data_IF_449602063373
#
_entry.id   IF_449602063373
#
_cell.length_a   1.000
_cell.length_b   1.000
_cell.length_c   1.000
_cell.angle_alpha   90.00
_cell.angle_beta   90.00
_cell.angle_gamma   90.00
#
_symmetry.space_group_name_H-M   'P 1'
#
loop_
_entity.id
_entity.type
_entity.pdbx_description
1 polymer ?
#
# COMPACT_ATOMS: atom_id res chain seq x y z
N UNK A 1 8.94 39.74 -9.21
CA UNK A 1 10.48 40.08 -8.62
C UNK A 1 11.13 38.65 -9.00
N UNK A 2 11.21 38.72 -10.39
CA UNK A 2 12.37 37.61 -10.98
C UNK A 2 13.94 37.63 -10.85
N UNK A 3 14.57 36.23 -10.40
CA UNK A 3 15.89 36.02 -11.21
C UNK A 3 15.76 35.26 -11.42
N UNK A 4 15.73 34.23 -12.66
CA UNK A 4 16.34 32.68 -13.00
C UNK A 4 17.74 33.37 -12.91
N UNK A 5 18.75 32.07 -12.75
CA UNK A 5 20.11 31.86 -13.40
C UNK A 5 19.67 30.79 -14.33
N UNK A 6 20.54 31.14 -15.77
CA UNK A 6 20.81 30.11 -16.50
C UNK A 6 21.99 30.03 -16.31
N UNK A 7 22.56 28.69 -16.55
CA UNK A 7 24.16 28.80 -17.07
C UNK A 7 23.53 27.97 -18.29
N UNK A 8 23.82 28.18 -19.47
CA UNK A 8 24.00 27.84 -20.79
C UNK A 8 25.59 27.79 -21.62
N UNK A 9 25.86 26.93 -22.21
CA UNK A 9 26.33 27.09 -23.41
C UNK A 9 28.21 27.15 -22.91
N UNK A 10 28.60 26.16 -23.19
CA UNK A 10 30.17 25.74 -23.67
C UNK A 10 30.32 26.36 -25.36
N UNK A 11 30.98 27.31 -25.25
CA UNK A 11 31.89 27.89 -26.49
C UNK A 11 33.03 28.26 -26.27
N UNK A 12 33.95 27.72 -27.42
CA UNK A 12 35.31 28.40 -28.06
C UNK A 12 36.23 28.49 -26.78
N UNK A 13 37.50 27.64 -26.69
CA UNK A 13 38.54 27.46 -26.57
C UNK A 13 39.67 26.96 -27.75
N UNK A 14 39.77 27.18 -28.70
CA UNK A 14 40.85 27.14 -29.64
C UNK A 14 42.05 27.04 -29.29
N UNK A 15 42.42 25.67 -28.68
CA UNK A 15 44.44 25.57 -28.50
C UNK A 15 44.83 24.99 -30.02
N UNK A 16 45.74 26.14 -30.49
CA UNK A 16 46.38 25.55 -31.38
C UNK A 16 47.89 24.48 -31.09
N UNK A 17 47.41 23.02 -31.47
CA UNK A 17 48.32 22.52 -31.15
C UNK A 17 49.21 22.17 -32.59
N UNK A 18 50.30 22.83 -33.50
CA UNK A 18 50.81 22.22 -34.44
C UNK A 18 51.63 21.28 -34.33
N UNK A 19 50.92 20.04 -34.24
CA UNK A 19 51.22 18.75 -34.77
C UNK A 19 51.47 18.58 -36.27
N UNK A 20 53.15 18.29 -36.83
CA UNK A 20 53.09 18.59 -38.15
C UNK A 20 52.82 17.15 -38.74
N UNK A 21 51.58 17.60 -39.55
CA UNK A 21 50.81 17.06 -40.41
C UNK A 21 51.64 16.40 -41.40
N UNK A 22 52.13 14.88 -41.00
CA UNK A 22 53.08 14.55 -42.75
C UNK A 22 51.91 14.01 -43.47
N UNK A 23 51.46 14.77 -44.55
CA UNK A 23 50.74 13.87 -45.58
C UNK A 23 51.20 12.97 -46.18
N UNK A 24 50.41 11.88 -45.76
CA UNK A 24 50.79 10.48 -46.46
C UNK A 24 50.41 10.98 -47.52
N UNK A 25 50.87 10.60 -48.58
CA UNK A 25 50.86 10.68 -50.06
C UNK A 25 49.77 9.14 -49.99
N UNK A 26 48.72 9.27 -51.41
CA UNK A 26 47.44 8.47 -50.88
C UNK A 26 47.68 7.35 -51.89
N UNK A 27 48.44 6.16 -51.65
CA UNK A 27 48.64 5.10 -51.77
C UNK A 27 47.64 4.42 -50.85
N UNK A 28 46.23 3.20 -51.07
CA UNK A 28 46.13 2.62 -49.80
C UNK A 28 47.30 1.71 -49.29
N UNK A 29 47.65 2.20 -47.98
CA UNK A 29 48.31 2.02 -47.08
C UNK A 29 47.62 0.58 -46.13
N UNK A 30 48.39 -0.51 -46.43
CA UNK A 30 47.80 -1.93 -46.13
C UNK A 30 48.32 -2.43 -45.01
N UNK A 31 47.77 -3.33 -44.19
CA UNK A 31 48.51 -3.66 -42.58
C UNK A 31 49.40 -4.68 -43.25
N UNK A 32 50.06 -5.01 -42.30
CA UNK A 32 51.19 -5.86 -42.82
C UNK A 32 50.61 -7.27 -42.13
N UNK A 33 51.40 -8.44 -42.94
CA UNK A 33 50.65 -9.72 -42.64
C UNK A 33 51.65 -10.18 -41.04
N UNK A 34 50.64 -11.11 -40.53
CA UNK A 34 50.85 -11.39 -39.31
C UNK A 34 49.89 -10.72 -37.86
N UNK A 35 49.45 -9.77 -38.67
CA UNK A 35 48.47 -8.97 -37.76
C UNK A 35 47.00 -9.04 -37.60
N UNK A 36 46.41 -9.31 -36.18
CA UNK A 36 45.11 -9.76 -35.83
C UNK A 36 44.59 -8.90 -35.13
N UNK A 37 42.95 -9.28 -34.89
CA UNK A 37 42.12 -8.73 -33.35
C UNK A 37 41.26 -9.87 -33.58
N UNK A 38 41.42 -10.20 -32.22
CA UNK A 38 40.78 -11.08 -31.63
C UNK A 38 40.78 -12.29 -32.31
N UNK A 39 42.10 -12.65 -33.06
CA UNK A 39 42.17 -13.89 -34.36
C UNK A 39 40.95 -13.76 -35.34
N UNK A 40 40.88 -12.51 -36.04
CA UNK A 40 40.38 -12.12 -37.46
C UNK A 40 41.73 -11.56 -37.61
N UNK A 41 42.38 -11.83 -38.91
CA UNK A 41 43.00 -11.39 -39.91
C UNK A 41 43.38 -10.39 -40.91
N UNK A 42 43.74 -9.78 -40.22
CA UNK A 42 43.78 -8.23 -41.23
C UNK A 42 44.96 -8.23 -41.95
N UNK A 43 45.61 -8.82 -41.77
CA UNK A 43 47.02 -8.99 -43.02
C UNK A 43 46.29 -8.46 -44.53
N UNK A 44 47.07 -7.46 -44.65
CA UNK A 44 47.18 -6.78 -46.20
C UNK A 44 45.66 -6.15 -46.15
N UNK A 45 44.55 -6.02 -45.51
CA UNK A 45 43.83 -5.29 -45.40
C UNK A 45 43.93 -3.69 -45.95
N UNK A 46 43.34 -2.77 -45.98
CA UNK A 46 43.08 -1.27 -45.96
C UNK A 46 42.34 -1.19 -45.07
N UNK A 47 42.63 0.10 -44.50
CA UNK A 47 41.89 0.50 -43.14
C UNK A 47 40.08 0.27 -43.33
N UNK A 48 39.61 0.88 -44.81
CA UNK A 48 38.18 0.95 -44.32
C UNK A 48 37.84 -1.02 -44.73
N UNK A 49 38.88 -2.26 -45.19
CA UNK A 49 38.55 -3.57 -45.47
C UNK A 49 38.63 -4.18 -43.67
N UNK A 50 39.62 -3.49 -43.07
CA UNK A 50 40.02 -3.99 -41.91
C UNK A 50 38.52 -3.39 -40.97
N UNK A 51 38.37 -1.79 -40.58
CA UNK A 51 37.11 -1.77 -39.88
C UNK A 51 35.94 -2.44 -40.44
N UNK A 52 35.80 -2.99 -41.78
CA UNK A 52 34.49 -3.62 -42.31
C UNK A 52 34.41 -4.99 -41.43
N UNK A 53 36.05 -5.72 -41.22
CA UNK A 53 35.80 -6.91 -41.21
C UNK A 53 35.60 -6.36 -39.69
N UNK A 54 35.94 -5.93 -38.94
CA UNK A 54 35.96 -5.84 -37.78
C UNK A 54 34.41 -6.10 -37.16
N UNK A 55 33.72 -4.45 -37.93
CA UNK A 55 32.08 -4.51 -37.43
C UNK A 55 31.72 -5.75 -37.65
N UNK A 56 31.65 -6.50 -39.22
CA UNK A 56 31.31 -7.73 -39.18
C UNK A 56 31.56 -8.66 -38.05
N UNK A 57 32.73 -8.39 -37.24
CA UNK A 57 32.66 -9.65 -35.83
C UNK A 57 31.95 -9.66 -35.01
N UNK A 58 31.78 -7.68 -34.17
CA UNK A 58 30.99 -6.97 -33.69
C UNK A 58 29.45 -7.39 -33.44
N UNK A 59 29.67 -7.77 -35.01
CA UNK A 59 27.58 -8.00 -35.48
C UNK A 59 27.23 -9.56 -35.69
N UNK A 60 28.61 -10.13 -35.69
CA UNK A 60 28.49 -11.52 -35.26
C UNK A 60 27.98 -11.63 -33.31
N UNK A 61 28.91 -11.08 -32.96
CA UNK A 61 29.20 -11.27 -31.58
C UNK A 61 27.76 -10.72 -30.83
N UNK A 62 27.01 -9.76 -31.32
CA UNK A 62 25.70 -9.93 -31.29
C UNK A 62 24.47 -10.59 -30.82
N UNK A 63 24.84 -11.97 -32.03
CA UNK A 63 24.37 -12.92 -31.15
C UNK A 63 24.90 -13.89 -30.71
N UNK A 64 26.13 -13.61 -29.94
CA UNK A 64 25.97 -14.37 -28.36
C UNK A 64 25.04 -13.72 -27.06
N UNK A 65 24.66 -14.93 -26.09
CA UNK A 65 23.81 -14.82 -25.51
C UNK A 65 24.43 -14.74 -23.68
N UNK A 66 23.35 -14.29 -23.28
CA UNK A 66 23.87 -13.46 -21.58
C UNK A 66 22.50 -14.65 -20.66
N UNK A 67 22.71 -15.40 -20.13
CA UNK A 67 21.76 -16.18 -19.38
C UNK A 67 21.79 -15.63 -18.14
N UNK A 68 20.51 -15.08 -17.48
CA UNK A 68 20.26 -14.05 -16.49
C UNK A 68 19.00 -15.27 -15.23
N UNK A 69 20.25 -15.36 -14.48
CA UNK A 69 19.19 -16.14 -13.65
C UNK A 69 18.80 -14.84 -11.83
N UNK A 70 17.08 -15.30 -11.89
CA UNK A 70 16.59 -14.15 -11.22
C UNK A 70 15.44 -15.62 -10.35
N UNK A 71 16.23 -16.23 -8.87
CA UNK A 71 15.60 -16.88 -7.97
C UNK A 71 15.77 -17.87 -8.94
N UNK A 72 14.68 -18.44 -8.82
CA UNK A 72 14.19 -19.97 -9.99
C UNK A 72 13.99 -19.61 -11.47
N UNK A 73 13.88 -18.15 -11.98
CA UNK A 73 13.54 -17.78 -13.00
C UNK A 73 14.19 -17.82 -13.58
N UNK A 74 14.43 -17.66 -15.19
CA UNK A 74 15.71 -17.48 -16.30
C UNK A 74 15.28 -16.37 -17.30
N UNK A 75 15.86 -15.68 -17.92
CA UNK A 75 15.92 -15.03 -19.14
C UNK A 75 17.25 -15.12 -20.04
N UNK A 76 17.46 -15.40 -20.78
CA UNK A 76 18.23 -15.50 -21.97
C UNK A 76 18.66 -14.40 -23.63
N UNK A 77 18.76 -13.26 -22.82
CA UNK A 77 18.78 -11.75 -24.02
C UNK A 77 20.12 -12.44 -24.74
N UNK A 78 20.57 -12.04 -26.19
CA UNK A 78 21.23 -11.52 -26.89
C UNK A 78 22.24 -10.59 -26.58
N UNK A 79 23.34 -10.32 -26.76
CA UNK A 79 24.18 -9.41 -26.07
C UNK A 79 23.53 -8.21 -26.89
N UNK A 80 23.45 -8.21 -28.57
CA UNK A 80 22.50 -7.60 -29.20
C UNK A 80 21.27 -6.72 -29.00
N UNK A 81 20.57 -7.13 -28.02
CA UNK A 81 19.24 -6.87 -27.33
C UNK A 81 19.67 -5.86 -25.89
N UNK A 82 20.99 -6.09 -25.72
CA UNK A 82 21.56 -5.75 -24.54
C UNK A 82 22.71 -4.48 -25.08
N UNK A 83 22.61 -3.91 -26.50
CA UNK A 83 23.32 -2.93 -26.98
C UNK A 83 24.88 -3.34 -26.69
N UNK A 84 25.38 -4.42 -27.21
CA UNK A 84 27.12 -4.62 -27.49
C UNK A 84 27.41 -3.99 -28.72
N UNK A 85 28.93 -3.33 -28.10
CA UNK A 85 29.60 -2.54 -28.99
C UNK A 85 30.92 -2.60 -28.76
N UNK A 86 31.63 -2.82 -30.04
CA UNK A 86 33.27 -2.74 -30.07
C UNK A 86 33.31 -0.94 -29.86
N UNK A 87 34.39 -1.06 -28.97
CA UNK A 87 34.94 0.24 -27.99
C UNK A 87 36.19 0.89 -28.97
N UNK A 88 37.01 -0.10 -29.88
CA UNK A 88 38.70 0.45 -29.85
C UNK A 88 39.12 0.12 -31.54
N UNK A 89 37.53 -0.48 -32.42
CA UNK A 89 37.98 -1.33 -33.53
C UNK A 89 39.03 0.00 -34.09
N UNK A 90 38.72 1.52 -33.89
CA UNK A 90 39.49 2.46 -34.84
C UNK A 90 40.64 2.18 -34.45
N UNK A 91 41.37 2.50 -32.96
CA UNK A 91 42.41 2.45 -32.52
C UNK A 91 43.07 1.66 -32.99
N UNK A 92 42.40 0.64 -33.11
CA UNK A 92 43.65 -0.84 -33.34
C UNK A 92 43.88 -0.81 -34.86
N UNK A 93 43.09 -0.53 -35.87
CA UNK A 93 43.06 -0.24 -36.96
C UNK A 93 43.96 0.94 -37.50
N UNK A 94 44.37 2.19 -36.84
CA UNK A 94 45.06 2.84 -36.71
C UNK A 94 46.63 2.59 -36.63
N UNK A 95 46.39 1.55 -35.58
CA UNK A 95 47.66 1.26 -34.96
C UNK A 95 48.18 0.25 -35.65
N UNK A 96 47.79 -0.39 -36.17
CA UNK A 96 47.66 -1.63 -37.39
C UNK A 96 48.60 -1.58 -38.68
N UNK A 97 48.13 -0.46 -39.03
CA UNK A 97 48.10 0.68 -40.28
C UNK A 97 49.36 0.92 -39.99
N UNK A 98 50.20 1.53 -38.78
CA UNK A 98 50.82 2.55 -38.62
C UNK A 98 52.28 1.49 -38.22
N UNK A 99 52.21 0.49 -37.61
CA UNK A 99 53.18 -0.53 -37.38
C UNK A 99 54.23 -0.81 -38.21
N UNK A 100 55.24 -0.82 -38.38
CA UNK A 100 56.22 -1.64 -39.24
C UNK A 100 56.55 -0.37 -40.01
N UNK A 101 55.88 0.55 -39.95
CA UNK A 101 55.85 2.02 -41.02
C UNK A 101 55.92 3.59 -40.39
N UNK A 102 55.59 3.50 -39.07
CA UNK A 102 56.27 4.62 -38.16
C UNK A 102 57.16 4.85 -37.07
N UNK A 103 58.12 5.62 -36.54
CA UNK A 103 58.72 5.91 -35.73
C UNK A 103 60.43 5.70 -36.64
N UNK A 104 61.22 5.75 -36.15
CA UNK A 104 62.70 5.90 -36.85
C UNK A 104 63.12 4.58 -37.60
N UNK A 105 64.04 4.24 -37.95
CA UNK A 105 64.18 3.52 -39.27
C UNK A 105 64.74 1.80 -38.44
N UNK A 106 65.11 2.11 -37.43
CA UNK A 106 65.31 0.75 -36.40
C UNK A 106 63.85 0.31 -35.91
N UNK A 107 63.22 1.08 -35.53
CA UNK A 107 61.89 0.69 -35.22
C UNK A 107 60.81 -0.12 -35.77
N UNK A 108 61.34 0.42 -37.16
CA UNK A 108 60.55 -0.11 -38.26
C UNK A 108 61.02 -1.48 -38.97
N UNK A 109 62.01 -1.26 -38.73
CA UNK A 109 63.13 -2.98 -39.37
C UNK A 109 62.62 -3.87 -37.97
N UNK A 110 62.70 -3.50 -37.01
CA UNK A 110 62.24 -4.35 -35.77
C UNK A 110 61.15 -4.74 -35.65
N UNK A 111 59.97 -3.99 -35.88
CA UNK A 111 58.58 -4.60 -35.59
C UNK A 111 58.41 -5.01 -36.73
N UNK A 112 58.84 -5.05 -37.97
CA UNK A 112 58.58 -6.10 -39.04
C UNK A 112 59.20 -7.59 -39.32
N UNK A 113 60.11 -7.52 -38.25
CA UNK A 113 61.14 -8.44 -38.10
C UNK A 113 60.09 -9.87 -36.96
N UNK A 114 59.96 -8.57 -35.75
CA UNK A 114 58.89 -9.36 -35.09
C UNK A 114 57.84 -9.96 -35.97
N UNK A 115 56.95 -9.16 -36.43
CA UNK A 115 55.82 -9.80 -37.49
C UNK A 115 56.02 -11.27 -37.99
N UNK A 116 57.31 -11.25 -38.52
CA UNK A 116 57.43 -12.50 -39.33
C UNK A 116 57.74 -13.60 -37.78
N UNK A 117 58.19 -13.47 -36.78
CA UNK A 117 58.13 -14.75 -35.96
C UNK A 117 57.07 -14.84 -35.16
N UNK A 118 56.72 -13.82 -34.94
CA UNK A 118 54.95 -14.00 -33.83
C UNK A 118 54.00 -12.61 -34.23
N UNK A 119 52.95 -13.46 -34.46
CA UNK A 119 51.56 -12.88 -34.87
C UNK A 119 51.37 -11.35 -33.60
N UNK A 120 51.46 -9.98 -33.78
CA UNK A 120 50.01 -9.02 -33.18
C UNK A 120 48.55 -9.47 -33.08
N UNK A 121 48.48 -9.70 -32.13
CA UNK A 121 47.39 -9.90 -31.76
C UNK A 121 46.58 -8.87 -30.67
N UNK A 122 45.64 -8.04 -31.43
CA UNK A 122 44.79 -6.92 -30.86
C UNK A 122 44.08 -7.59 -29.79
N UNK A 123 43.11 -7.07 -29.16
CA UNK A 123 42.07 -7.32 -28.19
C UNK A 123 41.30 -6.40 -28.55
N UNK A 124 40.20 -6.37 -28.46
CA UNK A 124 38.52 -5.37 -29.25
C UNK A 124 38.56 -5.19 -27.29
N UNK A 125 38.00 -3.94 -27.27
CA UNK A 125 37.00 -3.59 -25.89
C UNK A 125 35.80 -3.79 -25.89
N UNK A 126 34.64 -4.21 -25.71
CA UNK A 126 33.25 -4.19 -25.95
C UNK A 126 32.69 -2.78 -24.43
N UNK A 127 31.39 -3.00 -25.00
CA UNK A 127 30.40 -2.09 -24.02
C UNK A 127 29.16 -2.49 -24.12
N UNK A 128 28.09 -2.36 -23.58
CA UNK A 128 27.16 -2.57 -23.45
C UNK A 128 26.20 -1.18 -23.38
N UNK A 129 25.05 -0.91 -23.94
CA UNK A 129 24.42 0.29 -24.07
C UNK A 129 23.47 0.53 -22.52
N UNK A 130 23.92 1.35 -21.94
CA UNK A 130 23.59 1.59 -20.14
C UNK A 130 22.00 1.53 -20.02
N UNK A 131 21.23 2.16 -21.30
CA UNK A 131 19.72 2.79 -21.18
C UNK A 131 19.51 1.46 -22.07
N UNK A 132 19.90 0.79 -22.86
CA UNK A 132 19.38 -0.89 -23.19
C UNK A 132 19.42 -1.47 -22.29
N UNK A 133 20.34 -1.70 -21.20
CA UNK A 133 20.40 -2.79 -20.04
C UNK A 133 19.78 -2.28 -19.18
N UNK A 134 19.66 -0.74 -18.62
CA UNK A 134 18.60 -0.27 -18.12
C UNK A 134 17.08 -0.19 -18.27
N UNK A 135 17.05 -0.56 -19.74
CA UNK A 135 15.06 -0.89 -19.79
C UNK A 135 14.90 -2.31 -19.61
N UNK A 136 16.06 -3.25 -20.10
CA UNK A 136 16.10 -4.39 -20.46
C UNK A 136 15.95 -4.97 -19.26
N UNK A 137 16.65 -4.66 -17.98
CA UNK A 137 15.98 -4.71 -16.43
C UNK A 137 14.70 -4.30 -15.70
N UNK A 138 14.63 -3.28 -16.24
CA UNK A 138 13.55 -2.47 -15.31
C UNK A 138 12.48 -2.94 -16.02
N UNK A 139 12.02 -3.28 -17.51
CA UNK A 139 11.04 -3.64 -17.82
C UNK A 139 10.81 -4.95 -18.26
N UNK A 140 12.09 -5.80 -18.30
CA UNK A 140 11.52 -7.74 -18.52
C UNK A 140 12.07 -8.61 -16.78
N UNK A 141 13.21 -7.84 -16.58
CA UNK A 141 13.80 -8.86 -15.26
C UNK A 141 12.55 -8.58 -14.03
N UNK A 142 12.56 -7.44 -13.82
CA UNK A 142 11.25 -7.57 -12.36
C UNK A 142 9.85 -7.70 -13.20
N UNK A 143 9.50 -8.30 -14.39
CA UNK A 143 8.48 -8.92 -14.26
C UNK A 143 8.08 -10.07 -12.96
N UNK A 144 9.48 -10.73 -12.73
CA UNK A 144 9.32 -11.94 -11.27
C UNK A 144 9.31 -11.12 -9.75
N UNK A 145 9.54 -9.87 -10.25
CA UNK A 145 9.18 -9.59 -8.61
C UNK A 145 7.94 -9.24 -8.08
N UNK A 146 7.96 -9.93 -7.21
CA UNK A 146 6.50 -10.57 -6.19
C UNK A 146 6.84 -9.91 -4.69
N UNK A 147 5.45 -9.78 -4.14
CA UNK A 147 5.83 -9.30 -2.94
C UNK A 147 5.85 -10.63 -2.02
N UNK A 148 6.15 -10.88 -0.85
CA UNK A 148 6.04 -11.68 -0.02
C UNK A 148 4.11 -11.80 0.49
N UNK A 149 3.80 -13.10 0.75
CA UNK A 149 2.34 -12.81 1.10
C UNK A 149 2.39 -13.97 2.36
N UNK A 150 2.03 -13.32 3.98
CA UNK A 150 1.79 -14.49 4.66
C UNK A 150 1.15 -15.25 4.61
N UNK A 151 1.40 -16.72 5.31
CA UNK A 151 0.46 -17.65 5.34
C UNK A 151 -0.91 -17.06 6.38
N UNK A 152 -2.14 -17.81 5.97
CA UNK A 152 -3.44 -17.34 6.59
C UNK A 152 -4.05 -18.79 6.90
N UNK A 153 -5.04 -18.36 8.10
CA UNK A 153 -6.02 -19.45 7.97
C UNK A 153 -7.34 -19.61 7.34
N UNK A 154 -7.69 -20.34 6.86
CA UNK A 154 -9.02 -20.45 6.80
C UNK A 154 -10.05 -21.57 7.61
N UNK A 155 -11.39 -20.79 7.66
CA UNK A 155 -12.23 -21.49 9.03
C UNK A 155 -12.29 -22.96 8.23
N UNK A 156 -12.25 -23.94 8.49
CA UNK A 156 -12.60 -25.35 8.23
C UNK A 156 -13.69 -26.26 9.17
N UNK A 157 -14.92 -26.00 9.04
CA UNK A 157 -15.70 -27.05 10.18
C UNK A 157 -16.03 -26.01 11.91
N UNK A 158 -15.38 -27.19 12.54
CA UNK A 158 -14.56 -26.24 13.82
C UNK A 158 -13.17 -26.36 14.39
N UNK A 159 -12.61 -26.45 12.64
CA UNK A 159 -11.10 -26.33 13.00
C UNK A 159 -10.63 -24.93 11.75
N UNK A 160 -9.55 -24.95 11.57
CA UNK A 160 -8.61 -24.03 10.32
C UNK A 160 -7.83 -24.77 9.57
N UNK A 161 -8.02 -24.25 8.55
CA UNK A 161 -6.90 -25.20 7.50
C UNK A 161 -5.89 -23.64 7.06
N UNK A 162 -4.70 -24.42 7.61
CA UNK A 162 -3.68 -23.71 7.15
C UNK A 162 -3.53 -23.36 5.36
N UNK A 163 -4.08 -21.97 4.68
CA UNK A 163 -3.22 -21.59 3.68
C UNK A 163 -1.80 -21.06 3.53
N UNK A 164 -1.23 -21.54 2.93
CA UNK A 164 0.38 -21.40 2.29
C UNK A 164 0.69 -20.02 2.45
N UNK A 165 1.44 -19.14 2.54
CA UNK A 165 2.22 -18.19 1.73
C UNK A 165 2.97 -18.31 0.65
N UNK A 166 3.58 -17.03 0.25
CA UNK A 166 4.10 -16.84 -1.07
C UNK A 166 5.52 -16.02 -0.46
N UNK A 167 6.23 -16.68 -1.31
CA UNK A 167 8.00 -15.80 -1.02
C UNK A 167 8.33 -14.75 -1.73
N UNK A 168 8.86 -13.89 -1.41
CA UNK A 168 8.92 -12.52 -2.14
C UNK A 168 10.10 -12.18 -2.58
N UNK A 169 9.76 -11.58 -4.16
CA UNK A 169 11.18 -11.75 -4.55
C UNK A 169 11.24 -10.72 -5.16
N UNK A 170 12.06 -9.64 -4.75
CA UNK A 170 12.72 -8.59 -5.75
C UNK A 170 14.47 -8.22 -6.37
N UNK A 171 14.09 -7.99 -7.62
CA UNK A 171 15.36 -7.67 -8.33
C UNK A 171 16.54 -6.31 -7.50
N UNK A 172 17.64 -6.99 -7.16
CA UNK A 172 18.11 -5.21 -7.25
C UNK A 172 18.40 -4.90 -8.77
N UNK A 173 17.72 -4.18 -8.91
CA UNK A 173 18.16 -3.64 -10.41
C UNK A 173 19.14 -2.86 -10.76
N UNK A 174 19.69 -1.87 -9.64
CA UNK A 174 21.03 -1.43 -9.83
C UNK A 174 22.33 -2.02 -9.69
N UNK A 175 22.49 -3.00 -8.74
CA UNK A 175 23.29 -3.80 -8.41
C UNK A 175 22.91 -5.08 -10.29
N UNK A 176 22.04 -5.15 -10.40
CA UNK A 176 21.80 -6.13 -11.57
C UNK A 176 22.51 -5.48 -12.70
N UNK A 177 22.24 -4.30 -13.06
CA UNK A 177 22.92 -3.46 -14.16
C UNK A 177 24.79 -3.65 -14.10
N UNK A 178 24.89 -2.83 -13.11
CA UNK A 178 26.45 -2.83 -12.77
C UNK A 178 27.19 -4.35 -12.83
N UNK A 179 26.37 -5.40 -12.48
CA UNK A 179 26.59 -6.65 -13.09
C UNK A 179 27.26 -7.04 -14.09
N UNK A 180 25.82 -6.82 -15.17
CA UNK A 180 25.88 -7.16 -16.26
C UNK A 180 26.67 -6.41 -17.24
N UNK A 181 26.79 -5.40 -16.96
CA UNK A 181 27.92 -4.61 -18.03
C UNK A 181 29.19 -5.28 -16.90
N UNK A 182 29.60 -4.95 -16.07
CA UNK A 182 30.89 -5.23 -15.64
C UNK A 182 31.33 -6.98 -16.01
N UNK A 183 30.57 -7.42 -16.66
CA UNK A 183 30.95 -9.11 -16.60
C UNK A 183 31.05 -8.83 -18.23
N UNK A 184 30.72 -7.96 -19.08
CA UNK A 184 30.40 -7.93 -20.56
C UNK A 184 31.90 -7.00 -20.57
N UNK A 185 32.31 -5.81 -19.83
CA UNK A 185 33.02 -5.15 -19.89
C UNK A 185 34.70 -5.79 -19.51
N UNK A 186 34.32 -6.64 -18.40
CA UNK A 186 35.86 -6.71 -17.79
C UNK A 186 36.15 -8.55 -17.91
N UNK A 187 34.90 -8.90 -17.79
CA UNK A 187 35.15 -10.76 -18.36
C UNK A 187 34.65 -11.64 -18.95
N UNK A 188 33.82 -11.24 -19.92
CA UNK A 188 32.93 -11.98 -21.15
C UNK A 188 34.45 -12.60 -21.97
N UNK A 189 34.54 -13.89 -22.17
CA UNK A 189 35.45 -15.05 -22.78
C UNK A 189 34.85 -14.96 -24.59
N UNK A 190 34.14 -14.13 -25.09
CA UNK A 190 33.50 -13.99 -26.44
C UNK A 190 32.67 -15.26 -26.69
N UNK A 191 31.66 -15.58 -25.51
CA UNK A 191 31.23 -17.04 -25.71
C UNK A 191 29.96 -16.46 -25.13
N UNK A 192 28.78 -17.06 -24.90
CA UNK A 192 27.43 -17.85 -24.04
C UNK A 192 27.90 -17.64 -22.94
N UNK A 193 27.17 -16.70 -22.28
CA UNK A 193 27.60 -16.45 -20.96
C UNK A 193 26.15 -17.08 -20.14
N UNK A 194 26.35 -16.97 -18.38
CA UNK A 194 25.37 -17.37 -17.54
C UNK A 194 25.96 -16.42 -16.08
N UNK A 195 24.87 -16.21 -15.95
CA UNK A 195 24.95 -15.14 -14.34
C UNK A 195 23.81 -15.20 -12.78
N UNK A 196 23.83 -15.27 -12.32
CA UNK A 196 23.16 -15.18 -11.17
C UNK A 196 22.91 -13.05 -10.95
N UNK A 197 21.43 -13.13 -10.71
CA UNK A 197 20.99 -11.80 -10.69
C UNK A 197 20.76 -11.28 -9.07
N UNK A 198 21.67 -10.28 -8.48
CA UNK A 198 21.26 -10.25 -6.97
C UNK A 198 19.47 -9.96 -6.83
N UNK A 199 19.02 -10.72 -6.21
CA UNK A 199 17.58 -10.54 -5.54
C UNK A 199 17.30 -10.09 -4.39
N UNK A 200 16.85 -9.97 -3.43
CA UNK A 200 15.98 -9.75 -2.10
C UNK A 200 15.09 -10.46 -1.93
N UNK A 201 14.85 -11.82 -1.06
CA UNK A 201 14.19 -12.56 -0.63
C UNK A 201 13.33 -12.35 0.33
N UNK A 202 12.51 -12.15 0.19
CA UNK A 202 10.83 -11.96 1.86
C UNK A 202 10.54 -13.16 1.62
N UNK A 203 10.61 -14.04 2.90
CA UNK A 203 10.15 -15.04 3.47
C UNK A 203 7.87 -14.47 4.36
N UNK A 204 7.61 -15.38 3.73
CA UNK A 204 6.01 -15.22 4.26
C UNK A 204 6.36 -15.63 5.77
N UNK A 205 5.56 -15.20 6.90
CA UNK A 205 5.16 -15.11 8.58
C UNK A 205 4.46 -16.47 8.11
N UNK A 206 4.35 -17.22 9.53
CA UNK A 206 3.32 -18.21 9.32
C UNK A 206 3.44 -19.54 8.81
N UNK A 207 4.59 -20.47 9.78
CA UNK A 207 4.89 -21.51 9.37
C UNK A 207 3.63 -22.43 9.73
N UNK A 208 3.44 -23.59 9.61
CA UNK A 208 2.06 -24.46 9.65
C UNK A 208 2.14 -24.95 11.75
N UNK A 209 3.14 -25.05 11.56
CA UNK A 209 3.02 -24.84 13.23
C UNK A 209 2.53 -23.66 14.32
N UNK A 210 3.46 -22.74 13.73
CA UNK A 210 2.10 -21.35 14.34
C UNK A 210 1.03 -21.16 14.53
N UNK A 211 0.31 -21.53 13.33
CA UNK A 211 -0.29 -21.05 12.82
C UNK A 211 -1.76 -22.42 13.23
N UNK A 212 -1.19 -23.35 13.56
CA UNK A 212 -1.94 -25.03 14.37
C UNK A 212 -1.59 -24.45 15.76
N UNK A 213 -0.98 -23.41 16.12
CA UNK A 213 -1.72 -22.71 17.56
C UNK A 213 -2.97 -22.32 17.45
N UNK A 214 -3.31 -21.53 16.50
CA UNK A 214 -4.92 -20.88 16.32
C UNK A 214 -5.76 -21.93 16.27
N UNK A 215 -6.48 -21.96 17.96
CA UNK A 215 -7.23 -23.23 18.06
C UNK A 215 -8.30 -22.91 18.94
N UNK A 216 -8.07 -22.09 19.93
CA UNK A 216 -8.59 -21.66 21.50
C UNK A 216 -10.08 -20.69 21.21
N UNK A 217 -11.39 -20.14 21.46
CA UNK A 217 -11.88 -18.97 21.83
C UNK A 217 -11.12 -18.03 23.30
N UNK A 218 -10.52 -16.62 22.20
CA UNK A 218 -10.07 -16.07 23.41
C UNK A 218 -11.30 -14.68 23.70
N UNK A 219 -11.74 -14.81 22.50
CA UNK A 219 -12.97 -13.27 23.02
C UNK A 219 -13.95 -13.72 22.03
N UNK A 220 -15.32 -13.30 22.51
CA UNK A 220 -16.62 -13.47 21.46
C UNK A 220 -17.19 -12.70 21.90
N UNK A 221 -18.41 -11.37 21.35
CA UNK A 221 -18.86 -10.40 21.40
C UNK A 221 -19.96 -10.55 20.30
N UNK A 222 -21.34 -10.48 20.72
CA UNK A 222 -22.42 -10.17 20.00
C UNK A 222 -23.57 -9.08 19.65
N UNK A 223 -23.81 -8.64 19.16
CA UNK A 223 -25.11 -6.99 19.00
C UNK A 223 -25.88 -7.32 18.51
N UNK A 224 -26.94 -6.98 18.70
CA UNK A 224 -28.46 -7.39 17.62
C UNK A 224 -28.68 -5.88 16.76
N UNK A 225 -28.90 -6.31 15.93
CA UNK A 225 -29.46 -5.07 14.89
C UNK A 225 -30.91 -5.48 14.60
N UNK A 226 -31.98 -5.93 15.14
CA UNK A 226 -32.98 -6.82 14.83
C UNK A 226 -34.13 -5.66 14.24
N UNK A 227 -33.78 -4.35 14.64
CA UNK A 227 -35.05 -3.56 14.30
C UNK A 227 -34.40 -2.38 13.08
N UNK A 228 -33.47 -2.73 12.36
CA UNK A 228 -32.78 -2.56 10.90
C UNK A 228 -33.72 -2.84 10.11
N UNK A 229 -33.77 -2.41 8.97
CA UNK A 229 -34.08 -1.73 7.67
C UNK A 229 -32.93 -2.54 6.79
N UNK A 230 -33.41 -2.90 5.72
CA UNK A 230 -32.70 -3.96 4.83
C UNK A 230 -30.95 -3.34 4.08
N UNK A 231 -31.01 -2.26 3.86
CA UNK A 231 -30.24 -1.70 3.67
C UNK A 231 -28.90 -1.64 4.67
N UNK A 232 -29.28 -1.11 5.73
CA UNK A 232 -28.62 -1.23 6.97
C UNK A 232 -27.94 -2.76 7.31
N UNK A 233 -28.84 -3.92 7.11
CA UNK A 233 -28.54 -5.19 7.08
C UNK A 233 -27.40 -5.30 6.24
N UNK A 234 -27.18 -5.04 5.05
CA UNK A 234 -26.29 -5.50 4.21
C UNK A 234 -25.10 -4.42 4.90
N UNK A 235 -25.57 -3.56 5.04
CA UNK A 235 -23.46 -2.99 5.76
C UNK A 235 -23.08 -3.68 6.46
N UNK A 236 -24.24 -4.08 7.58
CA UNK A 236 -23.22 -4.52 8.90
C UNK A 236 -22.77 -5.95 8.21
N UNK A 237 -23.39 -7.04 7.06
CA UNK A 237 -22.88 -8.17 6.55
C UNK A 237 -21.33 -7.73 5.75
N UNK A 238 -21.63 -6.72 5.00
CA UNK A 238 -20.29 -6.53 4.23
C UNK A 238 -19.34 -5.92 4.68
N UNK A 239 -19.69 -5.05 6.11
CA UNK A 239 -18.29 -4.87 6.96
C UNK A 239 -17.97 -5.77 7.71
N UNK A 240 -18.64 -6.52 8.34
CA UNK A 240 -18.63 -7.97 8.98
C UNK A 240 -17.81 -8.96 7.91
N UNK A 241 -17.98 -9.12 6.75
CA UNK A 241 -17.32 -9.85 5.61
C UNK A 241 -15.97 -9.54 5.31
N UNK A 242 -15.41 -8.30 5.03
CA UNK A 242 -14.68 -7.82 4.72
C UNK A 242 -13.34 -7.60 6.08
N UNK A 243 -13.99 -7.48 7.68
CA UNK A 243 -13.03 -7.83 8.84
C UNK A 243 -12.77 -9.81 8.83
N UNK A 244 -13.84 -10.46 8.23
CA UNK A 244 -13.70 -12.04 8.48
C UNK A 244 -12.48 -12.61 8.05
N UNK A 245 -12.05 -13.83 8.66
CA UNK A 245 -10.34 -14.01 7.55
C UNK A 245 -9.47 -13.89 8.38
N UNK A 246 -9.49 -12.36 8.47
CA UNK A 246 -7.76 -12.05 9.30
C UNK A 246 -7.50 -12.89 10.56
N UNK A 247 -6.19 -12.99 9.56
CA UNK A 247 -4.53 -13.87 10.70
C UNK A 247 -3.83 -12.13 11.00
N UNK A 248 -3.84 -12.13 12.48
CA UNK A 248 -2.82 -10.80 12.67
C UNK A 248 -1.87 -11.87 13.67
N UNK A 249 -0.99 -11.58 13.16
CA UNK A 249 0.47 -12.08 13.75
C UNK A 249 0.85 -11.18 14.87
N UNK A 250 2.03 -11.89 15.85
CA UNK A 250 2.43 -10.97 16.73
C UNK A 250 3.37 -9.38 16.55
N UNK A 251 2.12 -8.45 17.07
CA UNK A 251 2.85 -7.22 16.72
C UNK A 251 2.10 -6.60 16.11
N UNK A 252 1.63 -7.39 15.00
CA UNK A 252 0.35 -6.59 14.22
C UNK A 252 -0.57 -5.72 14.27
N UNK A 253 -0.75 -4.61 14.01
CA UNK A 253 -2.20 -3.56 14.38
C UNK A 253 -3.19 -4.05 13.38
N UNK A 254 -4.18 -3.87 13.75
CA UNK A 254 -5.50 -4.32 13.04
C UNK A 254 -5.95 -2.63 12.82
N UNK A 255 -6.25 -2.24 11.72
CA UNK A 255 -7.58 -0.46 11.09
C UNK A 255 -8.77 -1.60 11.64
N UNK A 256 -9.48 -0.83 12.17
CA UNK A 256 -11.17 -1.43 11.39
C UNK A 256 -11.63 -0.60 10.46
N UNK A 257 -11.35 0.81 10.39
CA UNK A 257 -11.43 1.71 9.21
C UNK A 257 -10.97 1.33 7.71
N UNK A 258 -9.43 1.49 7.55
CA UNK A 258 -9.09 0.97 6.66
C UNK A 258 -9.33 -0.26 6.19
N UNK A 259 -9.91 -1.70 7.35
CA UNK A 259 -10.44 -3.16 6.20
C UNK A 259 -11.17 -2.70 5.94
N UNK A 260 -12.57 -1.65 6.79
CA UNK A 260 -14.02 -1.92 6.01
C UNK A 260 -13.90 -0.78 5.20
N UNK A 261 -13.36 0.17 4.48
CA UNK A 261 -13.12 0.90 3.65
C UNK A 261 -12.57 0.91 2.42
N UNK A 262 -13.21 0.83 0.68
CA UNK A 262 -13.92 2.53 1.04
C UNK A 262 -15.20 2.37 1.28
N UNK A 263 -16.40 3.17 1.93
CA UNK A 263 -17.97 3.10 1.58
C UNK A 263 -18.34 3.40 0.70
N UNK A 264 -18.23 2.06 -0.57
CA UNK A 264 -18.84 2.21 -1.92
C UNK A 264 -19.70 1.25 -2.60
N UNK A 265 -20.88 2.07 -3.12
CA UNK A 265 -21.66 0.63 -3.53
C UNK A 265 -20.57 -0.71 -4.28
N UNK A 266 -19.53 -0.41 -5.03
CA UNK A 266 -18.16 -1.11 -5.76
C UNK A 266 -17.69 -1.98 -4.87
N UNK A 267 -17.85 -1.28 -3.10
CA UNK A 267 -17.22 -2.68 -1.92
C UNK A 267 -18.73 -3.27 -1.35
N UNK A 268 -19.44 -3.43 -1.78
CA UNK A 268 -20.83 -3.18 -1.55
C UNK A 268 -21.80 -3.12 -0.48
N UNK A 269 -21.60 -1.77 -0.23
CA UNK A 269 -22.53 -0.93 0.40
C UNK A 269 -23.73 -0.12 -0.02
N UNK A 270 -24.57 0.13 0.56
CA UNK A 270 -25.46 1.08 0.57
C UNK A 270 -26.16 2.39 1.34
N UNK A 271 -26.76 3.00 0.60
CA UNK A 271 -27.36 4.01 1.65
C UNK A 271 -28.18 3.73 2.70
N UNK A 272 -28.01 4.15 3.97
CA UNK A 272 -28.51 3.56 5.29
C UNK A 272 -28.07 4.79 6.21
N UNK A 273 -29.50 5.36 7.11
CA UNK A 273 -29.18 5.98 8.09
C UNK A 273 -27.81 5.39 9.04
N UNK A 274 -27.15 6.65 9.30
CA UNK A 274 -25.87 6.79 9.84
C UNK A 274 -25.65 8.08 10.98
N UNK A 275 -24.85 8.26 12.19
CA UNK A 275 -25.15 9.05 13.10
C UNK A 275 -24.19 10.39 12.45
N UNK A 276 -24.13 11.55 12.62
CA UNK A 276 -23.59 12.71 12.16
C UNK A 276 -23.45 13.93 12.90
N UNK A 277 -22.95 14.27 13.70
CA UNK A 277 -22.88 15.45 14.25
C UNK A 277 -24.24 15.94 15.40
N UNK A 278 -25.18 14.59 15.62
CA UNK A 278 -25.50 14.63 16.77
C UNK A 278 -27.57 14.31 15.78
N UNK A 279 -27.62 14.00 14.70
CA UNK A 279 -28.46 13.66 13.77
C UNK A 279 -27.91 12.40 12.77
N UNK A 280 -29.05 11.51 12.65
CA UNK A 280 -29.22 10.90 12.07
C UNK A 280 -29.14 11.01 10.25
N UNK A 281 -28.53 11.00 9.62
CA UNK A 281 -28.24 11.07 8.09
C UNK A 281 -27.77 10.00 7.26
N UNK A 282 -28.56 9.78 6.30
CA UNK A 282 -28.41 8.97 5.22
C UNK A 282 -26.72 9.07 4.88
N UNK A 283 -26.32 7.66 5.12
CA UNK A 283 -24.94 7.94 4.22
C UNK A 283 -24.31 6.21 4.25
N UNK A 284 -23.66 6.15 3.09
CA UNK A 284 -22.86 4.75 2.45
C UNK A 284 -21.96 4.40 3.76
N UNK A 285 -22.21 2.66 3.99
CA UNK A 285 -21.68 2.14 5.35
C UNK A 285 -22.43 2.58 6.77
N UNK A 286 -24.12 3.21 6.76
CA UNK A 286 -25.00 3.39 7.54
C UNK A 286 -25.04 1.83 8.69
N UNK A 287 -24.56 1.58 9.46
CA UNK A 287 -24.54 0.25 10.58
C UNK A 287 -22.92 0.01 10.88
N UNK A 288 -21.88 0.27 10.05
CA UNK A 288 -20.24 0.18 10.13
C UNK A 288 -19.95 0.17 11.66
N UNK A 289 -20.57 1.66 12.10
CA UNK A 289 -19.90 1.69 13.96
C UNK A 289 -20.64 0.08 14.71
N UNK A 290 -21.54 0.21 14.38
CA UNK A 290 -22.23 -1.26 15.06
C UNK A 290 -21.05 -2.65 15.03
N UNK A 291 -20.63 -2.76 13.88
CA UNK A 291 -19.52 -3.72 13.40
C UNK A 291 -18.55 -3.59 13.77
N UNK A 292 -17.93 -2.03 14.24
CA UNK A 292 -16.94 -1.85 15.22
C UNK A 292 -16.94 -1.88 16.05
N UNK A 293 -18.16 -1.34 16.94
CA UNK A 293 -18.32 -1.38 18.91
C UNK A 293 -18.47 -3.40 18.56
N UNK A 294 -18.87 -3.85 17.99
CA UNK A 294 -18.74 -5.80 18.37
C UNK A 294 -17.56 -6.04 17.96
N UNK A 295 -16.78 -5.85 17.35
CA UNK A 295 -15.44 -6.18 17.20
C UNK A 295 -14.58 -5.71 18.44
N UNK A 296 -14.44 -4.65 19.19
CA UNK A 296 -14.23 -3.83 20.21
C UNK A 296 -14.27 -5.05 21.50
N UNK A 297 -15.87 -5.15 21.22
CA UNK A 297 -15.81 -6.15 22.76
C UNK A 297 -15.39 -7.25 22.93
N UNK A 298 -15.28 -7.99 21.83
CA UNK A 298 -14.57 -9.27 20.96
C UNK A 298 -13.26 -9.05 21.87
N UNK A 299 -12.21 -7.99 21.10
CA UNK A 299 -10.94 -7.58 21.60
C UNK A 299 -10.67 -7.37 23.02
N UNK A 300 -11.32 -6.62 23.23
CA UNK A 300 -11.66 -6.47 25.21
C UNK A 300 -11.34 -8.32 25.79
N UNK A 301 -12.07 -9.05 25.39
CA UNK A 301 -12.06 -10.36 26.22
C UNK A 301 -11.58 -11.12 25.62
N UNK A 302 -10.50 -10.97 24.36
CA UNK A 302 -9.61 -11.75 24.23
C UNK A 302 -8.31 -10.90 24.90
N UNK A 303 -8.48 -9.74 25.59
CA UNK A 303 -7.20 -9.28 26.06
C UNK A 303 -6.43 -8.72 24.93
N UNK A 304 -6.47 -8.26 23.94
CA UNK A 304 -5.95 -7.86 23.06
C UNK A 304 -5.51 -6.00 23.49
N UNK A 305 -4.83 -5.23 22.88
CA UNK A 305 -4.03 -4.30 23.20
C UNK A 305 -4.72 -3.27 22.62
N UNK A 306 -5.48 -2.17 22.63
CA UNK A 306 -6.25 -1.64 22.31
C UNK A 306 -4.99 -0.32 21.60
N UNK A 307 -5.42 0.36 20.92
CA UNK A 307 -4.37 1.15 20.58
C UNK A 307 -5.13 2.84 20.49
N UNK A 308 -5.94 2.56 19.81
CA UNK A 308 -7.05 3.96 19.34
C UNK A 308 -8.62 3.20 19.58
N UNK A 309 -9.06 3.70 20.44
CA UNK A 309 -10.54 3.72 20.47
C UNK A 309 -11.26 4.73 20.59
N UNK A 310 -12.40 5.32 20.10
CA UNK A 310 -13.01 6.84 20.01
C UNK A 310 -14.58 6.37 20.34
N UNK A 311 -15.53 7.15 21.56
CA UNK A 311 -16.96 6.70 21.32
C UNK A 311 -17.72 7.69 20.62
N UNK A 312 -18.92 7.24 20.16
CA UNK A 312 -19.80 7.78 19.43
C UNK A 312 -20.26 9.46 20.38
N UNK A 313 -20.79 10.10 19.31
CA UNK A 313 -20.96 11.60 19.66
C UNK A 313 -22.49 11.61 20.55
N UNK A 314 -23.25 10.79 20.79
CA UNK A 314 -24.51 10.11 21.13
C UNK A 314 -24.47 8.65 21.37
N UNK A 315 -25.34 8.68 22.79
CA UNK A 315 -25.47 7.30 23.31
C UNK A 315 -26.37 6.53 21.96
N UNK A 316 -25.63 4.83 22.20
CA UNK A 316 -26.06 4.07 21.12
C UNK A 316 -26.67 2.78 21.96
N UNK A 317 -27.99 2.08 21.28
CA UNK A 317 -28.57 1.10 22.03
C UNK A 317 -28.37 0.05 22.30
N UNK A 318 -27.42 -0.74 21.38
CA UNK A 318 -26.74 -2.09 21.05
C UNK A 318 -25.33 -2.41 21.66
N UNK A 319 -25.18 -1.61 22.92
CA UNK A 319 -24.09 -1.85 23.85
C UNK A 319 -24.57 -0.54 25.20
N UNK A 320 -23.88 -1.02 26.19
CA UNK A 320 -24.17 -0.17 27.33
C UNK A 320 -23.42 1.15 27.09
N UNK A 321 -23.11 2.40 28.07
CA UNK A 321 -22.15 3.48 27.75
C UNK A 321 -20.63 3.04 27.90
N UNK A 322 -19.59 3.59 27.46
CA UNK A 322 -18.51 3.21 27.37
C UNK A 322 -18.12 1.81 26.45
N UNK A 323 -18.84 1.17 26.64
CA UNK A 323 -18.63 -0.19 25.35
C UNK A 323 -18.15 0.02 24.24
N UNK A 324 -18.88 1.18 23.27
CA UNK A 324 -18.92 1.31 22.26
C UNK A 324 -17.43 2.13 21.44
N UNK A 325 -17.31 1.92 20.34
CA UNK A 325 -16.19 2.47 19.60
C UNK A 325 -16.40 2.49 18.15
N UNK A 326 -16.51 4.06 18.13
CA UNK A 326 -16.63 4.58 16.63
C UNK A 326 -15.84 4.81 16.04
N UNK A 327 -16.28 4.39 14.68
CA UNK A 327 -15.26 4.83 13.51
C UNK A 327 -16.10 6.06 12.40
N UNK A 328 -15.04 7.03 12.03
CA UNK A 328 -15.08 8.20 11.11
C UNK A 328 -14.48 8.78 10.31
N UNK A 329 -14.50 8.52 9.30
CA UNK A 329 -13.59 9.12 8.28
C UNK A 329 -11.82 8.77 8.29
N UNK A 330 -10.73 9.76 8.12
CA UNK A 330 -9.86 9.53 8.35
C UNK A 330 -9.10 9.95 10.31
N UNK A 331 -10.47 10.19 10.74
CA UNK A 331 -9.66 10.85 12.38
C UNK A 331 -10.51 9.98 13.06
N UNK A 332 -10.99 8.97 13.69
CA UNK A 332 -11.78 8.31 14.44
C UNK A 332 -11.54 6.52 13.51
N UNK A 333 -10.57 5.85 14.55
CA UNK A 333 -10.49 4.39 13.91
C UNK A 333 -10.63 4.05 15.67
N UNK A 334 -10.86 2.60 15.42
CA UNK A 334 -11.00 1.34 16.23
C UNK A 334 -9.24 0.37 15.84
N UNK A 335 -8.74 0.82 16.38
CA UNK A 335 -7.33 0.22 15.90
C UNK A 335 -6.93 -0.76 17.30
N UNK A 336 -6.65 -2.28 17.57
CA UNK A 336 -5.65 -2.83 18.44
C UNK A 336 -4.72 -3.43 17.87
N UNK A 337 -3.78 -4.27 18.56
CA UNK A 337 -2.25 -5.21 18.82
C UNK A 337 -2.65 -6.14 18.89
N UNK A 338 -1.89 -7.31 17.75
CA UNK A 338 -1.60 -8.81 18.53
C UNK A 338 -0.60 -8.47 19.34
N UNK A 339 -0.54 -8.18 20.75
CA UNK A 339 0.19 -8.23 21.66
C UNK A 339 0.91 -9.72 22.64
N UNK A 340 0.37 -10.54 21.66
CA UNK A 340 0.51 -12.12 22.22
C UNK A 340 1.91 -13.11 21.53
N UNK A 341 2.24 -14.02 21.87
CA UNK A 341 3.05 -14.69 21.59
C UNK A 341 2.77 -15.34 20.16
N UNK A 342 1.40 -15.63 19.76
CA UNK A 342 0.72 -16.31 18.89
C UNK A 342 0.06 -15.58 18.11
N UNK A 343 -0.07 -16.07 16.69
CA UNK A 343 -0.80 -15.27 15.63
C UNK A 343 -2.50 -15.71 16.73
N UNK A 344 -3.06 -14.82 15.87
CA UNK A 344 -4.70 -14.63 16.31
C UNK A 344 -5.87 -14.94 14.90
N UNK A 345 -6.89 -15.02 14.58
CA UNK A 345 -7.68 -15.15 13.58
C UNK A 345 -9.00 -14.44 14.15
N UNK A 346 -9.52 -13.48 13.28
CA UNK A 346 -11.09 -12.82 13.57
C UNK A 346 -12.06 -13.56 12.90
N UNK A 347 -12.94 -14.37 13.40
CA UNK A 347 -13.92 -14.64 12.86
C UNK A 347 -15.30 -13.49 13.25
N UNK A 348 -16.06 -13.30 11.74
CA UNK A 348 -16.80 -12.67 12.11
C UNK A 348 -18.43 -12.95 11.01
N UNK A 349 -19.47 -13.10 11.97
CA UNK A 349 -20.57 -13.70 10.83
C UNK A 349 -21.83 -12.75 11.64
N UNK A 350 -22.36 -12.62 10.77
CA UNK A 350 -24.01 -12.30 10.45
C UNK A 350 -24.93 -13.17 10.57
N UNK A 351 -26.05 -12.76 11.41
CA UNK A 351 -26.92 -14.15 11.20
C UNK A 351 -28.19 -13.85 11.87
N UNK A 352 -29.39 -14.07 11.82
CA UNK A 352 -30.57 -13.74 12.54
C UNK A 352 -30.66 -12.16 13.03
N UNK A 353 -29.89 -11.37 12.32
CA UNK A 353 -29.88 -10.09 12.51
C UNK A 353 -28.93 -10.07 13.97
N UNK A 354 -28.50 -10.59 14.08
CA UNK A 354 -27.68 -10.12 15.21
C UNK A 354 -26.08 -10.24 14.54
N UNK A 355 -24.56 -9.76 14.87
CA UNK A 355 -23.47 -9.71 14.07
C UNK A 355 -22.71 -10.42 15.32
N UNK A 356 -21.76 -11.03 15.40
CA UNK A 356 -20.78 -11.63 16.13
C UNK A 356 -19.62 -11.99 15.68
N UNK A 357 -18.31 -11.09 16.53
CA UNK A 357 -17.06 -11.69 16.55
C UNK A 357 -16.44 -12.32 17.25
N UNK A 358 -15.72 -13.33 16.90
CA UNK A 358 -14.90 -14.53 17.92
C UNK A 358 -13.38 -14.19 17.77
N UNK A 359 -12.64 -14.32 18.20
CA UNK A 359 -11.55 -13.97 18.38
C UNK A 359 -10.39 -15.52 18.39
N UNK A 360 -10.13 -16.25 17.46
CA UNK A 360 -9.26 -17.49 17.59
C UNK A 360 -7.84 -17.13 18.31
N UNK A 361 -7.04 -18.06 19.09
CA UNK A 361 -6.18 -17.68 19.22
C UNK A 361 -4.92 -19.17 19.96
N UNK A 362 -4.23 -19.26 20.57
CA UNK A 362 -3.71 -19.95 21.66
C UNK A 362 -4.28 -19.73 23.15
N UNK A 363 -5.07 -20.14 23.76
CA UNK A 363 -5.60 -19.64 24.89
C UNK A 363 -3.91 -20.27 26.00
N UNK A 364 -3.39 -19.01 26.94
CA UNK A 364 -2.23 -19.27 28.06
C UNK A 364 -3.15 -19.22 28.95
N UNK A 365 -4.00 -18.19 29.46
CA UNK A 365 -5.17 -17.55 30.77
C UNK A 365 -5.37 -19.08 31.34
N UNK A 366 -5.22 -18.94 32.60
CA UNK A 366 -5.77 -19.84 33.73
C UNK A 366 -7.51 -20.60 33.28
N UNK A 367 -7.37 -21.16 33.32
CA UNK A 367 -9.41 -22.18 33.15
C UNK A 367 -10.54 -21.47 33.97
N UNK A 368 -9.49 -21.14 35.67
CA UNK A 368 -10.71 -21.00 36.70
C UNK A 368 -10.50 -19.18 36.51
N UNK A 369 -10.10 -18.62 35.53
CA UNK A 369 -9.67 -17.26 35.30
C UNK A 369 -11.10 -16.95 34.79
N UNK A 370 -12.00 -15.61 35.28
CA UNK A 370 -13.41 -14.78 34.34
C UNK A 370 -12.90 -13.50 34.19
N UNK A 371 -13.48 -12.82 33.42
CA UNK A 371 -13.25 -11.34 32.71
C UNK A 371 -15.24 -11.18 33.25
N UNK A 372 -15.66 -9.80 34.02
CA UNK A 372 -16.77 -9.15 33.61
C UNK A 372 -16.68 -7.19 33.23
N UNK A 373 -17.13 -6.75 32.65
CA UNK A 373 -16.98 -5.35 31.95
C UNK A 373 -18.03 -5.09 32.80
N UNK A 374 -18.01 -3.99 32.75
CA UNK A 374 -19.00 -2.72 33.99
C UNK A 374 -19.26 -1.54 33.82
N UNK A 375 -20.31 -0.95 32.87
CA UNK A 375 -20.48 0.33 32.66
C UNK A 375 -20.62 1.11 33.82
N UNK A 376 -20.01 2.09 34.12
CA UNK A 376 -20.51 2.76 35.29
C UNK A 376 -21.05 4.41 35.28
N UNK A 377 -22.28 4.86 34.53
CA UNK A 377 -22.72 5.98 34.18
C UNK A 377 -22.51 7.04 35.62
N UNK A 378 -21.71 8.31 35.18
CA UNK A 378 -21.44 9.62 36.24
C UNK A 378 -22.21 10.37 36.10
N UNK A 379 -22.46 10.74 34.89
CA UNK A 379 -23.74 11.61 34.65
C UNK A 379 -24.86 11.86 33.73
N UNK A 380 -25.96 11.92 33.81
CA UNK A 380 -27.12 11.94 32.44
C UNK A 380 -27.45 13.87 32.28
N UNK A 381 -27.90 14.38 31.52
CA UNK A 381 -27.78 15.37 31.50
C UNK A 381 -29.62 15.72 30.33
N UNK A 382 -30.35 16.04 30.55
CA UNK A 382 -31.45 15.90 29.54
C UNK A 382 -31.54 16.56 28.93
N UNK A 383 -31.69 16.75 27.58
CA UNK A 383 -31.16 17.73 26.31
C UNK A 383 -32.66 19.08 26.50
N UNK A 384 -33.70 18.28 27.01
CA UNK A 384 -34.83 19.12 27.21
C UNK A 384 -35.41 19.52 25.71
N UNK A 385 -36.27 20.58 25.15
CA UNK A 385 -37.10 20.51 24.03
C UNK A 385 -36.21 21.66 23.57
N UNK A 386 -36.27 21.79 22.06
CA UNK A 386 -36.07 22.73 21.23
C UNK A 386 -36.73 23.46 19.92
N UNK A 387 -37.67 24.36 20.02
CA UNK A 387 -38.42 24.33 19.18
C UNK A 387 -37.57 25.56 17.92
N UNK A 388 -37.49 25.42 16.54
CA UNK A 388 -37.10 25.66 15.63
C UNK A 388 -38.32 26.27 14.71
N UNK A 389 -37.80 27.56 13.57
CA UNK A 389 -38.52 27.92 12.57
C UNK A 389 -37.83 27.72 11.49
N UNK A 390 -38.84 26.93 10.30
CA UNK A 390 -37.98 26.59 9.06
C UNK A 390 -38.87 27.56 7.72
N UNK A 391 -37.57 28.35 7.35
CA UNK A 391 -38.48 29.52 6.14
C UNK A 391 -38.63 28.54 5.22
N UNK A 392 -37.73 27.73 4.42
CA UNK A 392 -38.32 26.74 3.85
C UNK A 392 -39.39 26.32 3.26
N UNK A 393 -40.16 26.09 4.53
CA UNK A 393 -41.47 24.88 5.20
C UNK A 393 -42.48 25.81 4.88
N UNK A 394 -43.84 25.34 4.45
CA UNK A 394 -44.94 26.05 4.40
C UNK A 394 -45.26 26.37 6.10
N UNK A 395 -45.80 27.34 6.08
CA UNK A 395 -47.26 27.33 7.44
C UNK A 395 -48.02 26.00 7.74
N UNK A 396 -48.21 25.31 8.82
CA UNK A 396 -48.62 23.93 8.95
C UNK A 396 -47.82 22.78 8.48
N UNK A 397 -46.44 23.36 8.40
CA UNK A 397 -45.62 22.11 8.09
C UNK A 397 -44.89 21.49 9.82
N UNK A 398 -45.06 20.75 10.33
CA UNK A 398 -44.10 20.23 11.69
C UNK A 398 -43.82 19.01 11.91
N UNK A 399 -42.39 19.01 12.44
CA UNK A 399 -41.52 17.84 12.15
C UNK A 399 -41.16 17.70 13.70
N UNK A 400 -41.22 16.77 14.35
CA UNK A 400 -40.44 16.36 15.89
C UNK A 400 -39.71 15.51 15.82
N UNK A 401 -38.50 15.40 16.34
CA UNK A 401 -37.13 14.43 16.32
C UNK A 401 -37.20 14.36 17.85
N UNK A 402 -36.88 12.96 18.12
CA UNK A 402 -36.83 12.81 19.24
C UNK A 402 -35.53 12.74 20.17
N UNK A 403 -35.37 13.69 21.37
CA UNK A 403 -34.12 13.65 22.45
C UNK A 403 -33.12 12.58 22.27
N UNK A 404 -31.87 13.07 22.60
CA UNK A 404 -31.03 11.86 22.84
C UNK A 404 -30.46 12.40 24.14
N UNK A 405 -30.27 11.65 25.69
CA UNK A 405 -29.69 12.44 26.50
C UNK A 405 -28.01 12.15 26.56
N UNK A 406 -27.44 13.17 27.09
CA UNK A 406 -26.34 13.53 26.90
C UNK A 406 -25.76 12.12 28.35
N UNK A 407 -24.51 11.25 28.14
CA UNK A 407 -24.48 10.29 29.49
C UNK A 407 -22.94 11.05 29.33
N UNK A 408 -22.12 10.46 30.75
CA UNK A 408 -20.90 10.64 31.33
C UNK A 408 -20.74 9.00 31.59
N UNK A 409 -19.60 8.29 31.18
CA UNK A 409 -19.77 7.10 31.57
C UNK A 409 -18.30 6.43 31.83
N UNK A 410 -17.70 5.84 32.61
CA UNK A 410 -16.71 5.26 32.12
C UNK A 410 -16.82 3.02 32.07
N UNK A 411 -16.14 2.65 31.77
CA UNK A 411 -16.15 1.10 31.95
C UNK A 411 -14.86 0.38 32.04
N UNK A 412 -14.81 -0.50 33.18
CA UNK A 412 -14.02 -1.06 34.06
C UNK A 412 -14.14 -2.81 33.57
N UNK A 413 -12.89 -3.15 33.66
CA UNK A 413 -12.44 -4.38 33.35
C UNK A 413 -12.44 -5.14 34.86
N UNK A 414 -12.90 -6.02 35.57
CA UNK A 414 -12.76 -7.14 36.59
C UNK A 414 -11.94 -8.13 35.74
N UNK A 415 -11.08 -8.31 36.42
CA UNK A 415 -10.27 -9.98 36.33
C UNK A 415 -10.85 -10.78 37.88
N UNK A 416 -11.60 -11.88 37.95
CA UNK A 416 -11.45 -12.92 38.96
C UNK A 416 -10.79 -14.13 39.09
N UNK A 417 -10.29 -14.62 39.53
CA UNK A 417 -9.37 -16.22 39.88
C UNK A 417 -10.04 -17.09 40.72
N UNK A 418 -10.66 -18.04 40.64
CA UNK A 418 -11.47 -18.89 41.42
C UNK A 418 -13.11 -18.11 42.45
N UNK A 419 -13.46 -17.01 41.17
CA UNK A 419 -14.53 -16.07 41.86
C UNK A 419 -14.63 -15.39 42.78
N UNK A 420 -12.82 -15.16 42.92
CA UNK A 420 -12.33 -13.57 43.60
C UNK A 420 -11.64 -12.84 43.25
N UNK A 421 -12.51 -11.88 42.61
CA UNK A 421 -11.67 -10.46 42.28
C UNK A 421 -10.27 -10.10 42.73
N UNK A 422 -9.80 -10.36 41.85
CA UNK A 422 -8.20 -10.22 41.69
C UNK A 422 -7.77 -8.34 41.24
N UNK A 423 -8.22 -8.16 40.21
CA UNK A 423 -7.85 -6.53 39.96
C UNK A 423 -9.65 -5.90 39.07
N UNK A 424 -9.15 -4.79 39.34
CA UNK A 424 -10.35 -3.90 38.68
C UNK A 424 -9.42 -3.04 38.48
N UNK A 425 -9.65 -2.59 36.76
CA UNK A 425 -9.09 -1.86 35.99
C UNK A 425 -9.66 -0.99 35.01
N UNK A 426 -10.12 0.39 35.20
CA UNK A 426 -10.24 1.37 34.59
C UNK A 426 -9.98 1.50 32.67
N UNK A 427 -10.71 0.85 31.79
CA UNK A 427 -10.41 0.69 30.69
C UNK A 427 -10.53 2.52 29.66
N UNK A 428 -11.63 2.66 30.04
CA UNK A 428 -12.27 3.97 29.33
C UNK A 428 -12.85 4.69 30.21
N UNK A 429 -13.09 6.49 29.95
CA UNK A 429 -14.26 7.28 30.15
C UNK A 429 -15.10 7.98 29.02
N UNK A 430 -16.09 7.79 28.50
CA UNK A 430 -16.73 8.33 27.14
C UNK A 430 -17.95 9.15 27.93
N UNK A 431 -17.33 10.27 27.06
CA UNK A 431 -18.76 11.44 26.93
C UNK A 431 -19.73 11.85 25.45
N UNK A 432 -21.06 11.18 25.98
CA UNK A 432 -21.89 11.21 24.83
C UNK A 432 -22.88 12.96 24.93
N UNK A 433 -22.93 13.54 23.59
CA UNK A 433 -23.58 14.80 23.82
C UNK A 433 -24.81 14.53 23.87
N UNK A 434 -25.96 15.40 24.62
CA UNK A 434 -26.95 15.55 24.46
C UNK A 434 -27.84 16.25 23.25
N UNK A 435 -28.98 15.77 23.00
CA UNK A 435 -29.65 16.41 21.53
C UNK A 435 -30.73 16.50 22.17
N UNK A 436 -31.47 17.86 21.71
CA UNK A 436 -32.93 18.18 22.08
C UNK A 436 -33.71 17.74 21.46
N UNK A 437 -35.12 16.97 22.35
CA UNK A 437 -36.26 17.22 21.00
C UNK A 437 -36.27 18.24 20.32
N UNK A 438 -36.31 18.28 18.88
CA UNK A 438 -36.59 19.45 17.91
C UNK A 438 -37.91 19.00 17.66
N UNK A 439 -38.62 20.18 17.48
CA UNK A 439 -39.97 20.45 16.81
C UNK A 439 -39.69 21.96 15.72
N UNK A 440 -39.40 21.44 14.54
CA UNK A 440 -38.79 22.06 13.49
C UNK A 440 -41.04 22.55 12.94
N UNK A 441 -41.36 23.60 12.97
CA UNK A 441 -42.27 24.09 12.38
C UNK A 441 -41.77 25.42 11.18
N UNK A 442 -43.24 24.69 10.04
CA UNK A 442 -42.46 25.78 8.82
C UNK A 442 -43.50 26.86 9.18
N UNK A 443 -42.30 28.44 8.25
CA UNK A 443 -43.04 29.47 8.68
C UNK A 443 -43.15 30.08 7.96
N UNK A 444 -43.36 29.72 6.25
CA UNK A 444 -43.38 29.81 5.04
C UNK A 444 -44.73 30.35 4.91
N UNK A 445 -44.92 31.86 4.18
CA UNK A 445 -46.19 31.80 4.03
C UNK A 445 -46.18 33.33 4.15
N UNK A 446 -47.94 33.64 4.54
CA UNK A 446 -48.38 34.97 4.84
C UNK A 446 -47.57 35.60 5.64
N UNK A 447 -47.04 37.08 6.03
CA UNK A 447 -45.70 37.46 6.29
C UNK A 447 -46.26 37.75 7.79
N UNK A 448 -47.77 38.34 8.09
CA UNK A 448 -48.56 38.73 9.49
C UNK A 448 -48.63 36.91 10.36
N UNK A 449 -48.86 36.02 9.91
CA UNK A 449 -48.81 34.79 10.67
C UNK A 449 -47.63 33.94 10.63
N UNK A 450 -46.63 34.34 9.56
CA UNK A 450 -45.12 33.75 10.12
C UNK A 450 -44.72 34.66 11.06
N UNK A 451 -44.75 36.08 11.43
CA UNK A 451 -44.60 36.93 12.47
C UNK A 451 -44.86 36.13 13.46
N UNK A 452 -46.07 36.00 13.59
CA UNK A 452 -46.93 35.17 15.31
C UNK A 452 -46.60 34.00 15.41
N UNK A 453 -45.96 33.10 14.04
CA UNK A 453 -45.41 31.49 14.57
C UNK A 453 -44.13 31.83 15.00
N UNK A 454 -42.99 33.03 14.53
CA UNK A 454 -41.45 33.19 15.06
C UNK A 454 -42.11 33.52 17.00
N UNK A 455 -43.13 34.60 16.91
CA UNK A 455 -43.09 35.28 18.43
C UNK A 455 -43.53 33.63 19.29
N UNK A 456 -44.67 33.00 18.85
CA UNK A 456 -44.87 31.87 19.31
C UNK A 456 -43.76 30.68 19.61
N UNK A 457 -42.65 30.76 18.73
CA UNK A 457 -41.31 30.14 19.02
C UNK A 457 -40.45 30.39 19.93
N UNK A 458 -40.38 31.78 19.89
CA UNK A 458 -39.79 32.44 20.97
C UNK A 458 -39.89 31.83 22.37
N UNK A 459 -41.45 31.53 22.51
CA UNK A 459 -41.16 31.14 24.09
C UNK A 459 -40.62 29.77 24.14
N UNK A 460 -40.21 28.76 23.05
CA UNK A 460 -40.29 27.49 23.45
C UNK A 460 -41.02 26.88 23.81
N UNK A 461 -42.65 27.12 24.40
CA UNK A 461 -43.30 26.78 24.79
C UNK A 461 -43.99 25.48 23.81
N UNK A 462 -44.35 24.56 23.48
CA UNK A 462 -44.53 23.56 22.37
C UNK A 462 -46.09 23.32 22.75
N UNK A 463 -47.28 23.83 23.89
CA UNK A 463 -48.32 23.74 24.05
C UNK A 463 -48.49 25.46 23.27
N UNK A 464 -47.97 26.59 23.19
CA UNK A 464 -48.60 27.87 22.52
C UNK A 464 -48.09 27.69 21.37
N UNK A 465 -46.82 27.45 21.14
CA UNK A 465 -46.40 27.19 19.28
C UNK A 465 -47.50 26.23 18.77
N UNK A 466 -47.80 24.71 18.96
CA UNK A 466 -48.74 24.58 18.58
C UNK A 466 -50.40 24.83 18.74
N UNK A 467 -50.53 25.55 19.61
CA UNK A 467 -52.17 26.26 19.56
C UNK A 467 -51.72 27.32 18.67
N UNK A 468 -50.89 28.36 18.59
CA UNK A 468 -50.45 29.47 17.65
C UNK A 468 -50.81 28.96 15.91
N UNK A 469 -50.31 27.46 15.70
CA UNK A 469 -49.86 26.97 14.57
C UNK A 469 -50.90 26.28 14.25
N UNK A 470 -51.99 26.05 15.10
CA UNK A 470 -53.55 25.28 14.70
C UNK A 470 -54.58 26.70 13.96
N UNK A 471 -53.56 27.96 15.06
CA UNK A 471 -54.92 29.18 14.51
C UNK A 471 -54.46 29.64 13.08
N UNK A 472 -53.14 30.18 12.93
CA UNK A 472 -52.57 30.01 11.63
C UNK A 472 -53.41 29.12 10.79
N UNK A 473 -53.20 27.92 10.66
CA UNK A 473 -53.25 26.38 9.87
C UNK A 473 -54.78 27.29 9.41
N UNK A 474 -56.17 27.49 10.50
CA UNK A 474 -57.28 27.60 10.28
C UNK A 474 -57.76 28.98 9.59
N UNK A 475 -56.71 30.16 9.69
CA UNK A 475 -57.15 31.48 9.31
C UNK A 475 -56.54 31.74 7.33
N UNK A 476 -55.90 30.61 7.19
CA UNK A 476 -55.68 30.20 5.54
C UNK A 476 -56.25 29.58 5.14
N UNK A 477 -57.29 28.79 5.60
CA UNK A 477 -58.68 28.04 5.00
C UNK A 477 -59.80 29.20 5.11
#
# INVERSE_FOLDING_TARGET
MKRRQWFAGLILGAAFLTGSSTAFAAGKAEIHAGVYADGIDLSGMTREEALTALDTYVQEMQDETLTLHIGDNELTPTLGELGLTGTNESDIVEEAIGLGKTGNIIKRYKERKDLEHENKNYQLTWALDTDLVTAYVNDTCTQFDQDAVDATLKRSGSGFEVVGGQTGLVLDTAASITKITDFVENEWDHTNGSMELPVETDYPKGTAEELGKVKDVLGTFTTSYNTSGAARCKNIATGTAHINGTVLYPGDTFSTYETVSPFSEANGYAMAGSYLNGKVVDSLGGGICQVSTTLYNAVLRAELEVVERSNHSMIVTYVDPADDAAIAGTYKDFKFTNNLDAPIYIEGVTSGKQVTFTIYGQETRPSNRTLKFESVTLSTTDPGVQIVADAGQPIGYIVRESAHKGVVAELYKHVYVNGQEESVTKLNKSTYKATPRTITVGIAGDPDLSNELQAAIATQDEATVNATLASCVARMQ
#
